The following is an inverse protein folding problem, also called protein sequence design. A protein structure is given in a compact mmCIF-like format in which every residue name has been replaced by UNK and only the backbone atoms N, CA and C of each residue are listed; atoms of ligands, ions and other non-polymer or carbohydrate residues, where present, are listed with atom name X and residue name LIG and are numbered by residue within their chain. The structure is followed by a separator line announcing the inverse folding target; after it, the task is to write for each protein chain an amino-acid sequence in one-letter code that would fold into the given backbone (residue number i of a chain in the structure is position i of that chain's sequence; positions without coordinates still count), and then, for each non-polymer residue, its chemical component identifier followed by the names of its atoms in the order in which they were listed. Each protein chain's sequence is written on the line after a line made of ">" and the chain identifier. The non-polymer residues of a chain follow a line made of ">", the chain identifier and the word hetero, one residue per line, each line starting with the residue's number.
data_IF_833524156888
#
_entry.id   IF_833524156888
#
_cell.length_a   1.000
_cell.length_b   1.000
_cell.length_c   1.000
_cell.angle_alpha   90.00
_cell.angle_beta   90.00
_cell.angle_gamma   90.00
#
_symmetry.space_group_name_H-M   'P 1'
#
loop_
_entity.id
_entity.type
_entity.pdbx_description
1 polymer ?
#
# COMPACT_ATOMS: atom_id res chain seq x y z
N UNK A 1 0.25 -3.30 -8.85
CA UNK A 1 1.21 -4.08 -7.95
C UNK A 1 1.44 -3.52 -6.33
N UNK A 2 1.15 -4.84 -5.62
CA UNK A 2 1.16 -4.76 -4.09
C UNK A 2 2.13 -5.24 -3.59
N UNK A 3 3.15 -4.67 -3.27
CA UNK A 3 4.43 -4.78 -1.79
C UNK A 3 4.25 -4.05 -0.55
N UNK A 4 4.30 -5.41 0.14
CA UNK A 4 4.60 -5.10 2.00
C UNK A 4 5.77 -5.43 2.37
N UNK A 5 6.50 -4.31 3.32
CA UNK A 5 7.48 -4.35 3.98
C UNK A 5 9.14 -4.46 3.01
N UNK A 6 9.27 -5.67 2.83
CA UNK A 6 10.35 -5.94 1.96
C UNK A 6 10.12 -5.52 0.45
N UNK A 7 8.93 -6.25 0.33
CA UNK A 7 8.26 -6.24 -0.89
C UNK A 7 7.94 -4.73 -1.74
N UNK A 8 8.12 -3.60 -0.69
CA UNK A 8 7.77 -2.20 -1.35
C UNK A 8 8.89 -1.79 -2.08
N UNK A 9 9.93 -2.17 -1.40
CA UNK A 9 11.13 -2.07 -1.63
C UNK A 9 11.51 -2.88 -2.99
N UNK A 10 11.04 -3.26 -3.31
CA UNK A 10 11.30 -4.27 -4.20
C UNK A 10 10.67 -3.74 -5.91
N UNK A 11 9.40 -3.12 -5.31
CA UNK A 11 8.19 -2.46 -5.97
C UNK A 11 8.84 -1.29 -6.40
N UNK A 12 9.25 0.21 -5.28
CA UNK A 12 10.17 0.81 -5.68
C UNK A 12 11.06 0.27 -6.86
N UNK A 13 12.38 -0.44 -6.49
CA UNK A 13 13.76 -0.57 -7.51
C UNK A 13 12.82 -0.98 -8.63
N UNK A 14 12.33 -2.31 -8.85
CA UNK A 14 11.98 -2.99 -10.26
C UNK A 14 10.62 -2.26 -10.76
N UNK A 15 9.19 -2.00 -10.16
CA UNK A 15 8.33 -2.19 -10.60
C UNK A 15 7.94 -0.70 -11.60
N UNK A 16 8.63 -0.15 -12.19
CA UNK A 16 8.85 0.85 -12.96
C UNK A 16 9.39 -0.05 -14.38
N UNK A 17 10.15 -0.82 -14.29
CA UNK A 17 10.42 -1.68 -15.54
C UNK A 17 9.40 -2.89 -16.15
N UNK A 18 8.35 -2.79 -15.17
CA UNK A 18 7.30 -3.78 -15.78
C UNK A 18 6.04 -3.24 -16.26
N UNK A 19 5.12 -4.36 -17.15
CA UNK A 19 3.98 -3.45 -17.33
C UNK A 19 2.84 -4.16 -15.94
N UNK A 20 2.95 -2.60 -15.48
CA UNK A 20 1.99 -2.56 -13.96
C UNK A 20 1.29 -1.49 -14.25
N UNK A 21 -0.65 -1.23 -13.66
CA UNK A 21 -1.04 -0.16 -14.20
C UNK A 21 -0.84 0.80 -12.59
N UNK A 22 -0.44 0.16 -11.56
CA UNK A 22 0.29 1.41 -10.18
C UNK A 22 1.17 0.31 -9.37
N UNK A 23 1.36 0.86 -7.91
CA UNK A 23 1.89 0.37 -7.87
C UNK A 23 1.16 0.85 -5.62
N UNK A 24 0.64 -0.12 -5.04
CA UNK A 24 0.39 0.00 -3.62
C UNK A 24 1.64 -0.21 -2.60
N UNK A 25 1.90 0.28 -1.60
CA UNK A 25 3.03 0.21 -0.59
C UNK A 25 2.77 -0.13 0.51
N UNK A 26 2.20 -0.73 1.29
CA UNK A 26 2.19 -1.08 2.59
C UNK A 26 3.23 -1.26 3.49
N UNK A 27 2.76 -0.13 4.32
CA UNK A 27 4.37 -0.52 5.14
C UNK A 27 5.65 -0.39 4.38
N UNK A 28 5.77 0.63 3.78
CA UNK A 28 6.84 1.09 3.74
C UNK A 28 8.67 1.51 4.05
N UNK A 29 9.29 0.71 4.77
CA UNK A 29 10.45 1.04 5.33
C UNK A 29 11.51 1.97 4.71
N UNK A 30 11.74 2.03 3.31
CA UNK A 30 12.84 3.13 2.52
C UNK A 30 13.84 2.58 3.49
N UNK A 31 13.97 1.70 3.72
CA UNK A 31 15.65 1.06 4.13
C UNK A 31 16.46 0.50 2.74
N UNK A 32 16.38 -0.06 1.90
CA UNK A 32 16.94 -0.44 0.84
C UNK A 32 16.53 0.55 -0.50
N UNK A 33 15.77 0.87 -0.72
CA UNK A 33 15.40 2.32 -1.78
C UNK A 33 15.83 3.16 -1.48
N UNK A 34 16.71 3.67 -2.22
CA UNK A 34 17.60 4.57 -2.77
C UNK A 34 16.83 6.03 -3.03
N UNK A 35 17.35 6.78 -2.72
CA UNK A 35 16.42 8.15 -3.01
C UNK A 35 16.03 8.53 -4.92
N UNK A 36 17.11 8.58 -5.26
CA UNK A 36 17.26 8.42 -6.76
C UNK A 36 16.09 7.68 -7.10
N UNK A 37 16.11 6.21 -6.74
CA UNK A 37 14.89 4.93 -6.87
C UNK A 37 13.62 5.16 -6.67
N UNK A 38 13.66 5.89 -5.55
CA UNK A 38 12.32 6.59 -5.16
C UNK A 38 11.41 7.78 -5.79
N UNK A 39 12.43 8.93 -6.09
CA UNK A 39 12.74 9.85 -7.31
C UNK A 39 11.86 9.54 -8.71
N UNK A 40 12.21 8.35 -8.91
CA UNK A 40 12.11 8.40 -10.33
C UNK A 40 10.79 7.87 -10.35
N UNK A 41 10.15 7.91 -9.70
CA UNK A 41 8.69 7.75 -10.21
C UNK A 41 7.80 8.90 -10.23
N UNK A 42 8.45 9.99 -10.16
CA UNK A 42 7.78 11.26 -10.41
C UNK A 42 7.67 11.22 -11.57
N UNK A 43 8.57 10.87 -12.61
CA UNK A 43 8.37 10.53 -13.93
C UNK A 43 7.67 9.74 -14.48
N UNK A 44 7.13 9.41 -13.35
CA UNK A 44 6.27 7.89 -14.13
C UNK A 44 4.64 8.28 -14.08
N UNK A 45 3.78 8.32 -14.77
CA UNK A 45 2.18 8.70 -14.82
C UNK A 45 1.19 7.59 -13.85
N UNK A 46 1.84 6.57 -13.59
CA UNK A 46 1.04 5.44 -12.99
C UNK A 46 1.16 5.53 -11.74
N UNK A 47 -0.07 5.04 -11.23
CA UNK A 47 -0.72 5.54 -9.82
C UNK A 47 0.60 4.52 -8.20
N UNK A 48 1.10 5.79 -7.85
CA UNK A 48 1.40 5.07 -6.35
C UNK A 48 0.86 5.65 -5.41
N UNK A 49 0.63 4.42 -4.06
CA UNK A 49 -0.14 4.68 -3.14
C UNK A 49 0.81 4.16 -2.32
N UNK A 50 1.03 4.99 -0.98
CA UNK A 50 1.43 4.20 0.40
C UNK A 50 0.64 4.24 1.56
N UNK A 51 0.32 3.18 1.99
CA UNK A 51 -0.25 3.01 3.28
C UNK A 51 0.50 3.02 4.54
N UNK A 52 0.41 4.19 5.28
CA UNK A 52 1.73 4.02 6.38
C UNK A 52 0.65 4.12 7.47
N UNK A 53 1.60 2.99 8.27
CA UNK A 53 0.76 2.82 9.65
C UNK A 53 0.88 3.59 10.70
N UNK A 54 0.48 4.42 11.30
CA UNK A 54 0.64 5.54 12.39
C UNK A 54 1.43 5.27 13.23
N UNK A 55 1.63 3.87 14.11
CA UNK A 55 2.54 3.52 14.82
C UNK A 55 3.74 2.64 14.19
N UNK A 56 4.11 2.33 13.21
CA UNK A 56 5.42 1.86 12.71
C UNK A 56 6.53 2.54 13.46
N UNK A 57 7.28 1.18 13.21
CA UNK A 57 8.29 1.67 14.17
C UNK A 57 9.55 1.81 13.09
N UNK A 58 9.28 1.41 11.99
CA UNK A 58 10.50 2.03 10.76
C UNK A 58 9.98 3.26 10.29
N UNK A 59 9.01 3.34 10.20
CA UNK A 59 8.27 5.03 9.26
C UNK A 59 6.96 5.30 9.54
N UNK A 60 7.07 6.56 9.80
CA UNK A 60 5.89 6.56 10.36
C UNK A 60 5.45 7.93 8.93
N UNK A 61 4.07 8.42 9.38
CA UNK A 61 3.22 9.75 8.53
C UNK A 61 4.31 10.79 8.19
N UNK A 62 4.76 11.36 9.24
CA UNK A 62 5.33 12.58 8.76
C UNK A 62 7.19 12.18 8.24
N UNK A 63 7.53 11.21 8.77
CA UNK A 63 8.87 10.93 7.63
C UNK A 63 8.72 10.50 6.46
N UNK A 64 7.27 9.90 6.17
CA UNK A 64 7.23 9.33 5.25
C UNK A 64 6.79 10.50 3.90
N UNK A 65 6.21 10.96 4.36
CA UNK A 65 5.63 12.60 3.35
C UNK A 65 6.95 12.86 3.11
N UNK A 66 7.83 13.30 3.77
CA UNK A 66 9.62 14.15 3.74
C UNK A 66 10.10 13.50 2.22
N UNK A 67 10.25 11.62 2.92
CA UNK A 67 11.27 10.77 2.39
C UNK A 67 10.41 10.77 0.86
N UNK A 68 9.05 10.00 0.50
CA UNK A 68 8.36 10.83 -0.84
C UNK A 68 8.33 12.18 -1.56
N UNK A 69 8.59 13.02 -0.52
CA UNK A 69 8.76 14.17 -1.24
C UNK A 69 8.78 14.79 -2.41
N UNK A 70 9.73 14.49 -3.36
CA UNK A 70 10.28 14.06 -4.44
C UNK A 70 8.99 13.40 -5.24
N UNK A 71 8.06 12.72 -5.01
CA UNK A 71 7.13 12.02 -5.81
C UNK A 71 5.74 13.18 -5.62
N UNK A 72 5.55 14.03 -6.69
CA UNK A 72 4.45 14.88 -6.18
C UNK A 72 3.57 14.38 -6.59
N UNK A 73 2.99 12.98 -6.99
CA UNK A 73 1.78 12.11 -7.58
C UNK A 73 1.38 11.14 -6.11
N UNK A 74 2.62 11.04 -5.36
CA UNK A 74 1.74 9.74 -4.48
C UNK A 74 0.92 10.34 -3.54
N UNK A 75 0.16 9.20 -3.36
CA UNK A 75 -1.30 9.59 -2.60
C UNK A 75 -0.82 8.63 -1.45
N UNK A 76 -0.36 9.42 -0.13
CA UNK A 76 0.23 8.88 1.39
C UNK A 76 -1.29 8.65 1.95
N UNK A 77 -1.41 7.44 2.56
CA UNK A 77 -2.35 7.43 3.69
C UNK A 77 -2.07 6.61 4.87
N UNK A 78 -2.12 7.56 5.39
CA UNK A 78 -1.89 7.79 7.33
C UNK A 78 -3.08 6.71 7.53
N UNK A 79 -2.76 5.53 8.39
CA UNK A 79 -3.73 4.65 8.84
C UNK A 79 -3.77 4.84 10.66
N UNK A 80 -4.34 5.32 11.04
CA UNK A 80 -5.07 5.43 12.63
C UNK A 80 -4.67 4.15 13.08
N UNK A 81 -3.95 4.04 14.07
CA UNK A 81 -3.67 2.74 15.32
C UNK A 81 -2.83 1.87 14.15
N UNK A 82 -2.44 1.81 13.15
CA UNK A 82 -1.78 1.18 12.55
C UNK A 82 -0.37 0.92 12.73
N UNK A 83 0.17 -1.01 12.83
CA UNK A 83 1.62 -1.02 12.97
C UNK A 83 1.43 -1.62 11.94
N UNK A 84 2.94 -2.01 11.57
CA UNK A 84 3.92 -2.23 10.55
C UNK A 84 3.35 -3.60 10.37
N UNK A 85 2.65 -4.29 11.02
CA UNK A 85 2.39 -5.84 10.57
C UNK A 85 0.97 -6.02 9.95
N UNK A 86 -0.10 -4.68 10.67
CA UNK A 86 -1.48 -4.45 10.29
C UNK A 86 -2.30 -5.38 11.24
N UNK A 87 -2.14 -5.68 12.45
CA UNK A 87 -2.41 -6.75 13.66
C UNK A 87 -3.80 -6.40 13.49
N UNK A 88 -4.84 -7.38 13.87
CA UNK A 88 -6.43 -7.11 13.85
C UNK A 88 -7.36 -7.65 12.57
N UNK A 89 -8.33 -7.70 13.01
CA UNK A 89 -9.25 -7.60 12.01
C UNK A 89 -9.88 -6.24 11.42
N UNK A 90 -9.59 -5.29 12.57
CA UNK A 90 -10.15 -3.89 11.89
C UNK A 90 -9.32 -3.61 11.15
N UNK A 91 -7.47 -3.46 11.53
CA UNK A 91 -6.72 -2.92 10.48
C UNK A 91 -6.57 -3.88 9.04
N UNK A 92 -6.91 -4.95 9.23
CA UNK A 92 -6.83 -6.05 8.22
C UNK A 92 -7.47 -5.11 6.88
N UNK A 93 -9.19 -5.25 7.66
CA UNK A 93 -10.00 -4.88 6.91
C UNK A 93 -9.72 -3.30 6.43
N UNK A 94 -9.38 -2.40 6.73
CA UNK A 94 -9.30 -1.09 6.55
C UNK A 94 -8.10 -1.48 4.95
N UNK A 95 -6.76 -1.65 5.52
CA UNK A 95 -6.03 -2.19 4.16
C UNK A 95 -6.85 -3.12 3.25
N UNK A 96 -7.44 -4.13 3.63
CA UNK A 96 -8.13 -4.57 2.37
C UNK A 96 -9.00 -3.37 1.28
N UNK A 97 -9.89 -2.72 2.15
CA UNK A 97 -11.15 -1.99 1.40
C UNK A 97 -10.43 -0.76 0.74
N UNK A 98 -8.92 -0.15 1.57
CA UNK A 98 -7.64 0.65 0.65
C UNK A 98 -7.21 0.11 -0.67
N UNK A 99 -6.83 -1.00 -0.49
CA UNK A 99 -6.36 -1.81 -2.10
C UNK A 99 -7.93 -1.92 -3.13
N UNK A 100 -9.09 -2.49 -2.14
CA UNK A 100 -9.83 -2.74 -3.50
C UNK A 100 -10.48 -1.38 -4.07
N UNK A 101 -10.69 -0.08 -2.96
CA UNK A 101 -11.25 0.73 -3.58
C UNK A 101 -10.03 1.16 -5.09
N UNK A 102 -9.13 1.19 -4.94
CA UNK A 102 -7.88 1.41 -5.95
C UNK A 102 -7.85 0.59 -6.99
N UNK A 103 -7.83 -0.32 -6.95
CA UNK A 103 -7.99 -1.58 -8.05
C UNK A 103 -9.43 -1.89 -8.62
N UNK A 104 -10.34 -2.25 -7.82
CA UNK A 104 -11.44 -2.45 -8.50
C UNK A 104 -12.64 -1.58 -7.68
N UNK A 105 -12.84 -0.71 -7.41
CA UNK A 105 -13.74 0.38 -6.89
C UNK A 105 -15.07 0.21 -6.63
N UNK A 106 -15.65 -0.90 -7.87
CA UNK A 106 -17.13 -1.32 -7.88
C UNK A 106 -17.38 -2.23 -7.01
N UNK A 107 -16.23 -3.09 -6.41
CA UNK A 107 -16.25 -4.04 -5.60
C UNK A 107 -15.96 -3.24 -3.99
N UNK A 108 -15.71 -2.14 -3.90
CA UNK A 108 -15.88 -1.81 -2.50
C UNK A 108 -16.81 -1.25 -2.05
N UNK A 109 -17.40 -1.02 -0.92
CA UNK A 109 -16.58 -1.73 0.08
C UNK A 109 -16.65 -3.14 0.26
N UNK A 110 -15.62 -3.72 1.13
CA UNK A 110 -15.46 -5.39 1.29
C UNK A 110 -16.74 -5.45 1.67
N UNK A 111 -17.49 -6.67 1.93
CA UNK A 111 -18.84 -7.16 2.98
C UNK A 111 -18.11 -7.25 3.99
N UNK A 112 -18.68 -6.85 5.21
CA UNK A 112 -18.43 -7.35 6.78
C UNK A 112 -18.58 -8.92 7.29
N UNK A 113 -18.44 -9.82 6.23
CA UNK A 113 -18.69 -10.91 6.19
C UNK A 113 -18.48 -11.89 5.03
N UNK A 114 -17.65 -12.46 5.76
CA UNK A 114 -17.04 -14.20 4.32
C UNK A 114 -17.92 -14.84 4.52
N UNK A 115 -19.02 -14.86 3.19
CA UNK A 115 -20.06 -15.75 3.08
C UNK A 115 -19.66 -16.86 1.68
N UNK A 116 -18.19 -16.91 1.45
CA UNK A 116 -18.36 -17.09 0.58
C UNK A 116 -18.03 -18.97 1.11
N UNK A 117 -17.73 -19.45 1.55
CA UNK A 117 -17.62 -20.61 2.41
C UNK A 117 -19.32 -21.31 2.53
N UNK A 118 -19.74 -20.19 3.16
CA UNK A 118 -21.35 -20.97 3.31
C UNK A 118 -22.07 -21.38 1.85
N UNK A 119 -21.49 -20.25 1.03
CA UNK A 119 -22.07 -20.86 -0.16
C UNK A 119 -21.79 -21.74 -1.53
N UNK A 120 -20.31 -22.11 -0.31
CA UNK A 120 -19.89 -23.66 -1.58
C UNK A 120 -19.77 -24.95 -0.42
N UNK A 121 -20.26 -24.09 1.11
CA UNK A 121 -20.11 -25.25 1.71
C UNK A 121 -22.21 -25.82 1.15
N UNK A 122 -23.27 -25.40 0.98
CA UNK A 122 -24.06 -25.51 0.37
C UNK A 122 -24.33 -26.35 -0.93
N UNK A 123 -23.42 -26.30 -1.42
CA UNK A 123 -23.17 -27.57 -2.43
C UNK A 123 -22.98 -28.80 -2.19
#
# INVERSE_FOLDING_TARGET
>A
LVGWSFGTELALKYGREHAIDGAILLSPPLHRASAEEVAAWDGDHRQLIALVPELDDYLQGPEARERFSSVSHIDIVEVEGGKHLWVGENQTKRVLNEIVERVNPSAAPLPEWWDGEVAGSSD
#
